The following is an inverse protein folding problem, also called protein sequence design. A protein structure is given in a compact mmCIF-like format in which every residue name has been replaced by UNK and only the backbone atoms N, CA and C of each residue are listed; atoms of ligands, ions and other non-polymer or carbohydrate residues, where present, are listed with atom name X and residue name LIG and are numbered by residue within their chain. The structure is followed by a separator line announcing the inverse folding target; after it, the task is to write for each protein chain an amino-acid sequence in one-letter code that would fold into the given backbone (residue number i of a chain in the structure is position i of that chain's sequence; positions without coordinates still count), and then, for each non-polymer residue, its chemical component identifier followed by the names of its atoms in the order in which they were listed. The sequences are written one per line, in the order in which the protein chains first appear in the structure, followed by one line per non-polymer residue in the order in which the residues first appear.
data_IF_817341874029
#
_entry.id   IF_817341874029
#
_cell.length_a   1.000
_cell.length_b   1.000
_cell.length_c   1.000
_cell.angle_alpha   90.00
_cell.angle_beta   90.00
_cell.angle_gamma   90.00
#
_symmetry.space_group_name_H-M   'P 1'
#
loop_
_entity.id
_entity.type
_entity.pdbx_description
1 polymer ?
#
# COMPACT_ATOMS: atom_id res chain seq x y z
N UNK A 1 5.94 -25.67 -5.57
CA UNK A 1 5.93 -24.25 -4.35
C UNK A 1 4.63 -23.78 -5.74
N UNK A 2 3.43 -23.51 -5.13
CA UNK A 2 2.43 -22.39 -5.61
C UNK A 2 3.06 -20.75 -5.96
N UNK A 3 2.93 -20.26 -6.87
CA UNK A 3 2.89 -19.23 -6.82
C UNK A 3 2.33 -18.27 -6.37
N UNK A 4 2.73 -16.52 -6.51
CA UNK A 4 1.42 -15.94 -5.64
C UNK A 4 0.55 -15.56 -7.16
N UNK A 5 0.76 -15.36 -8.01
CA UNK A 5 -0.51 -15.56 -9.48
C UNK A 5 -1.05 -16.94 -9.39
N UNK A 6 -0.76 -18.27 -9.23
CA UNK A 6 -1.89 -18.78 -9.21
C UNK A 6 -2.98 -19.22 -8.48
N UNK A 7 -2.60 -18.33 -6.89
CA UNK A 7 -2.98 -18.43 -5.70
C UNK A 7 -4.25 -17.58 -5.89
N UNK A 8 -3.53 -16.52 -6.68
CA UNK A 8 -4.33 -15.14 -7.10
C UNK A 8 -5.44 -15.27 -7.63
N UNK A 9 -5.40 -16.19 -9.21
CA UNK A 9 -6.29 -16.67 -9.72
C UNK A 9 -7.49 -17.44 -9.09
N UNK A 10 -7.37 -17.47 -8.11
CA UNK A 10 -8.32 -18.94 -7.24
C UNK A 10 -9.13 -17.88 -6.23
N UNK A 11 -9.04 -16.56 -6.32
CA UNK A 11 -9.72 -15.42 -5.88
C UNK A 11 -10.26 -14.23 -6.92
N UNK A 12 -10.92 -14.19 -8.00
CA UNK A 12 -11.31 -13.57 -8.74
C UNK A 12 -12.27 -12.08 -7.42
N UNK A 13 -12.41 -10.86 -8.36
CA UNK A 13 -12.93 -9.62 -7.48
C UNK A 13 -12.80 -9.58 -6.33
N UNK A 14 -11.65 -9.89 -5.77
CA UNK A 14 -10.96 -9.27 -4.33
C UNK A 14 -9.95 -8.11 -4.16
N UNK A 15 -9.86 -7.53 -3.38
CA UNK A 15 -9.03 -6.25 -2.71
C UNK A 15 -7.71 -7.33 -2.37
N UNK A 16 -6.65 -7.06 -3.15
CA UNK A 16 -5.47 -7.81 -2.35
C UNK A 16 -4.41 -6.22 -1.53
N UNK A 17 -4.52 -6.60 -0.40
CA UNK A 17 -3.80 -5.25 0.67
C UNK A 17 -2.59 -6.14 1.01
N UNK A 18 -1.49 -5.26 1.00
CA UNK A 18 0.23 -5.41 0.62
C UNK A 18 0.44 -4.07 1.93
N UNK A 19 0.94 -4.54 3.09
CA UNK A 19 1.72 -3.82 4.26
C UNK A 19 2.56 -3.82 4.32
N UNK A 20 3.38 -2.35 4.53
CA UNK A 20 4.81 -2.38 4.73
C UNK A 20 5.34 -3.02 3.41
N UNK A 21 4.91 -2.47 1.95
CA UNK A 21 5.64 -2.86 1.29
C UNK A 21 6.86 -2.55 0.10
N UNK A 22 7.34 -1.69 0.94
CA UNK A 22 8.52 -0.98 0.78
C UNK A 22 9.57 -2.03 -0.32
N UNK A 23 10.04 -3.12 0.03
CA UNK A 23 10.66 -4.24 -0.05
C UNK A 23 10.29 -4.28 -1.38
N UNK A 24 8.87 -4.51 -1.72
CA UNK A 24 7.82 -5.05 -2.87
C UNK A 24 8.10 -3.95 -4.00
N UNK A 25 8.04 -2.88 -3.61
CA UNK A 25 7.58 -2.14 -4.42
C UNK A 25 8.97 -0.71 -5.22
N UNK A 26 9.70 -0.86 -4.51
CA UNK A 26 10.90 -0.10 -3.95
C UNK A 26 12.15 -0.58 -5.84
N UNK A 27 12.84 0.19 -6.10
CA UNK A 27 13.24 -0.14 -7.61
C UNK A 27 13.79 -1.06 -7.59
N UNK A 28 14.39 -1.54 -8.65
CA UNK A 28 15.16 -3.10 -9.02
C UNK A 28 16.35 -2.87 -8.71
N UNK A 29 17.18 -2.03 -7.86
CA UNK A 29 18.94 -1.65 -7.79
C UNK A 29 19.01 -2.25 -6.62
N UNK A 30 18.11 -2.35 -5.85
CA UNK A 30 18.40 -3.72 -4.94
C UNK A 30 18.40 -4.62 -5.43
N UNK A 31 19.82 -5.45 -5.46
CA UNK A 31 20.38 -6.56 -6.13
C UNK A 31 19.78 -8.00 -5.52
N UNK A 32 18.61 -8.09 -5.22
CA UNK A 32 18.33 -9.44 -4.64
C UNK A 32 17.26 -9.96 -5.49
N UNK A 33 17.47 -10.97 -6.08
CA UNK A 33 16.53 -11.90 -6.88
C UNK A 33 14.46 -12.06 -6.18
N UNK A 34 14.87 -11.53 -5.17
CA UNK A 34 13.28 -11.68 -4.27
C UNK A 34 12.87 -10.30 -4.57
N UNK A 35 12.98 -9.51 -4.44
CA UNK A 35 12.41 -8.16 -4.78
C UNK A 35 12.21 -7.70 -6.21
N UNK A 36 12.69 -8.32 -7.36
CA UNK A 36 12.71 -8.38 -8.76
C UNK A 36 11.36 -9.42 -9.06
N UNK A 37 11.34 -10.20 -8.16
CA UNK A 37 10.33 -11.46 -8.39
C UNK A 37 9.23 -10.49 -7.83
N UNK A 38 8.99 -10.07 -6.69
CA UNK A 38 7.53 -9.53 -6.22
C UNK A 38 7.12 -8.49 -7.12
N UNK A 39 8.15 -7.04 -7.39
CA UNK A 39 7.80 -6.33 -8.39
C UNK A 39 7.20 -6.73 -9.70
N UNK A 40 7.87 -7.95 -10.32
CA UNK A 40 7.25 -8.03 -11.42
C UNK A 40 6.03 -9.05 -11.09
N UNK A 41 6.04 -9.79 -10.21
CA UNK A 41 4.44 -10.27 -9.91
C UNK A 41 3.41 -8.89 -9.94
N UNK A 42 3.65 -7.74 -9.15
CA UNK A 42 2.75 -7.03 -8.92
C UNK A 42 2.42 -6.03 -10.46
N UNK A 43 3.18 -6.00 -11.27
CA UNK A 43 3.45 -5.17 -12.43
C UNK A 43 2.42 -6.00 -12.95
N UNK A 44 2.73 -8.09 -13.24
CA UNK A 44 1.85 -8.35 -14.09
C UNK A 44 0.21 -8.98 -13.71
N UNK A 45 0.28 -8.74 -12.32
CA UNK A 45 -1.36 -7.99 -11.78
C UNK A 45 -2.11 -7.15 -12.14
N UNK A 46 -1.08 -5.94 -12.03
CA UNK A 46 -1.97 -4.72 -12.51
C UNK A 46 -1.88 -4.02 -13.90
N UNK A 47 -1.39 -5.46 -14.69
CA UNK A 47 -1.47 -4.91 -16.09
C UNK A 47 -2.84 -4.87 -16.83
N UNK A 48 -3.03 -4.40 -17.99
CA UNK A 48 -4.59 -5.04 -18.18
C UNK A 48 -5.12 -5.53 -18.67
N UNK A 49 -3.99 -6.73 -19.14
CA UNK A 49 -4.89 -7.77 -19.28
C UNK A 49 -5.23 -9.11 -18.11
N UNK A 50 -4.38 -9.05 -17.44
CA UNK A 50 -4.72 -9.99 -16.07
C UNK A 50 -5.58 -9.31 -14.76
N UNK A 51 -5.02 -8.19 -14.76
CA UNK A 51 -6.14 -7.04 -13.61
C UNK A 51 -7.46 -7.02 -14.26
N UNK A 52 -7.42 -7.18 -15.50
CA UNK A 52 -9.49 -6.69 -16.23
C UNK A 52 -9.65 -8.22 -15.80
N UNK A 53 -8.81 -9.42 -16.49
CA UNK A 53 -9.71 -10.57 -16.46
C UNK A 53 -9.95 -11.02 -14.83
N UNK A 54 -9.26 -10.42 -13.64
CA UNK A 54 -9.10 -11.02 -12.16
C UNK A 54 -10.11 -9.75 -11.70
N UNK A 55 -10.67 -8.85 -11.94
CA UNK A 55 -11.04 -7.50 -11.39
C UNK A 55 -10.60 -6.80 -10.07
N UNK A 56 -9.16 -7.26 -9.84
CA UNK A 56 -8.43 -7.55 -8.64
C UNK A 56 -7.96 -6.28 -8.50
N UNK A 57 -8.32 -5.30 -7.43
CA UNK A 57 -7.78 -3.94 -6.91
C UNK A 57 -7.03 -4.20 -5.86
N UNK A 58 -5.50 -3.63 -5.79
CA UNK A 58 -4.36 -3.66 -5.00
C UNK A 58 -4.09 -2.29 -4.25
N UNK A 59 -4.04 -2.66 -2.85
CA UNK A 59 -3.70 -1.53 -2.23
C UNK A 59 -2.28 -2.04 -1.41
N UNK A 60 -1.31 -0.84 -1.48
CA UNK A 60 -0.17 -0.95 -0.95
C UNK A 60 -0.13 0.17 -0.23
N UNK A 61 0.44 -0.33 1.15
CA UNK A 61 1.10 1.00 2.06
C UNK A 61 2.50 0.90 2.48
N UNK A 62 3.22 1.95 2.53
CA UNK A 62 4.54 2.61 2.48
C UNK A 62 4.72 3.74 3.44
N UNK A 63 5.90 3.50 3.85
CA UNK A 63 6.63 4.77 4.91
C UNK A 63 8.07 5.17 4.08
N UNK A 64 8.15 5.25 2.27
CA UNK A 64 8.94 5.31 2.13
C UNK A 64 8.59 6.98 0.89
N UNK A 65 9.79 7.69 0.17
CA UNK A 65 9.20 8.19 -0.26
C UNK A 65 9.19 7.68 -1.84
N UNK A 66 8.11 8.57 -2.41
CA UNK A 66 7.42 7.81 -3.47
C UNK A 66 8.06 7.73 -4.91
N UNK A 67 9.58 8.57 -4.89
CA UNK A 67 10.68 8.77 -5.54
C UNK A 67 11.24 7.24 -5.39
N UNK A 68 11.19 6.65 -4.57
CA UNK A 68 12.08 5.39 -4.37
C UNK A 68 11.15 4.20 -4.86
N UNK A 69 10.13 4.87 -4.86
CA UNK A 69 8.98 3.61 -5.66
C UNK A 69 9.75 3.43 -6.84
N UNK A 70 9.51 2.03 -8.07
CA UNK A 70 9.97 1.87 -8.97
C UNK A 70 8.66 2.48 -10.13
N UNK A 71 9.22 3.20 -10.87
CA UNK A 71 8.44 3.71 -11.78
C UNK A 71 7.47 3.18 -12.81
N UNK A 72 7.65 2.13 -13.16
CA UNK A 72 6.42 1.38 -13.94
C UNK A 72 5.08 1.05 -13.14
N UNK A 73 5.24 0.67 -11.90
CA UNK A 73 4.16 1.00 -10.85
C UNK A 73 3.01 2.42 -10.83
N UNK A 74 4.33 3.96 -11.24
CA UNK A 74 3.74 4.79 -10.83
C UNK A 74 2.82 5.19 -12.33
N UNK A 75 2.93 4.63 -13.58
CA UNK A 75 2.13 4.51 -14.82
C UNK A 75 0.63 5.17 -14.77
N UNK A 76 0.49 6.00 -15.55
CA UNK A 76 -1.13 5.79 -15.88
C UNK A 76 -1.94 4.37 -16.34
N UNK A 77 -2.80 4.06 -15.35
CA UNK A 77 -3.54 2.83 -15.75
C UNK A 77 -3.12 1.39 -14.87
N UNK A 78 -1.50 1.75 -13.89
CA UNK A 78 -1.28 1.18 -12.96
C UNK A 78 -1.80 1.62 -11.33
N UNK A 79 -1.28 2.93 -11.57
CA UNK A 79 -1.49 3.84 -10.38
C UNK A 79 -2.62 4.67 -10.54
N UNK A 80 -3.95 4.70 -9.99
CA UNK A 80 -5.50 5.08 -9.96
C UNK A 80 -5.45 5.76 -9.14
N UNK A 81 -5.17 5.32 -7.58
CA UNK A 81 -5.34 6.69 -6.31
C UNK A 81 -3.95 6.95 -5.91
N UNK A 82 -3.52 7.79 -5.34
CA UNK A 82 -2.36 8.03 -4.36
C UNK A 82 -2.87 8.70 -2.94
N UNK A 83 -2.78 8.00 -1.99
CA UNK A 83 -3.17 9.09 -0.35
C UNK A 83 -2.06 9.29 0.02
N UNK A 84 -1.96 9.99 0.93
CA UNK A 84 -0.31 10.48 1.29
C UNK A 84 -0.97 10.85 2.86
N UNK A 85 -0.67 10.23 3.96
CA UNK A 85 -0.78 10.43 5.30
C UNK A 85 0.01 11.35 5.67
N UNK A 86 -0.40 12.72 5.65
CA UNK A 86 0.46 13.87 6.95
C UNK A 86 0.56 12.91 8.50
N UNK A 87 1.28 13.86 8.85
CA UNK A 87 1.09 14.17 10.52
C UNK A 87 -0.16 14.60 10.83
N UNK A 88 -1.07 13.72 12.16
CA UNK A 88 -1.87 14.11 12.55
C UNK A 88 -1.87 15.51 12.78
N UNK A 89 -2.99 16.86 12.30
CA UNK A 89 -3.48 18.07 12.76
C UNK A 89 -3.32 17.93 14.57
N UNK A 90 -4.02 18.74 15.36
CA UNK A 90 -3.72 19.10 16.92
C UNK A 90 -5.77 18.58 16.57
N UNK A 91 -6.59 18.84 16.35
CA UNK A 91 -7.78 18.99 15.86
C UNK A 91 -8.28 17.30 15.29
N UNK A 92 -7.83 16.48 14.74
CA UNK A 92 -7.26 15.10 14.09
C UNK A 92 -7.65 14.39 15.36
N UNK A 93 -6.88 14.21 15.91
CA UNK A 93 -6.58 13.48 17.50
C UNK A 93 -7.80 14.21 18.75
N UNK A 94 -8.03 15.08 18.91
CA UNK A 94 -9.24 16.00 19.18
C UNK A 94 -10.58 15.06 18.52
N UNK A 95 -10.93 15.15 17.74
CA UNK A 95 -12.24 14.38 17.02
C UNK A 95 -12.24 12.82 16.76
N UNK A 96 -10.90 12.33 16.78
CA UNK A 96 -10.95 10.45 17.01
C UNK A 96 -11.06 10.24 18.32
N UNK A 97 -10.95 11.35 19.47
CA UNK A 97 -10.74 10.84 21.22
C UNK A 97 -11.91 11.09 21.39
N UNK A 98 -13.11 12.25 20.66
CA UNK A 98 -14.63 12.24 21.08
C UNK A 98 -15.32 11.08 20.36
N UNK A 99 -15.06 10.89 19.06
CA UNK A 99 -15.80 9.72 18.77
C UNK A 99 -15.44 8.87 19.42
N UNK A 100 -14.17 8.08 19.88
CA UNK A 100 -13.89 7.14 20.73
C UNK A 100 -14.52 7.08 21.95
N UNK A 101 -14.91 8.32 22.37
CA UNK A 101 -15.12 8.54 23.83
C UNK A 101 -14.22 8.67 24.85
N UNK A 102 -13.08 8.84 24.24
CA UNK A 102 -11.59 8.56 25.05
C UNK A 102 -11.17 9.95 25.41
N UNK A 103 -11.16 10.70 26.53
CA UNK A 103 -11.22 12.04 27.68
C UNK A 103 -9.94 12.46 26.80
N UNK A 104 -10.03 13.57 25.99
CA UNK A 104 -8.70 13.99 25.66
C UNK A 104 -8.51 15.41 25.68
N UNK A 105 -7.17 15.84 27.06
CA UNK A 105 -6.94 16.78 27.57
C UNK A 105 -5.91 17.03 26.39
N UNK A 106 -6.29 17.83 25.22
CA UNK A 106 -6.02 18.16 23.88
C UNK A 106 -5.12 19.54 24.10
N UNK A 107 -3.61 19.81 25.19
CA UNK A 107 -2.69 20.58 25.18
C UNK A 107 -1.28 20.24 24.97
N UNK A 108 -0.92 19.07 24.35
CA UNK A 108 -0.11 18.56 23.55
C UNK A 108 0.18 17.59 22.46
N UNK A 109 0.91 18.02 21.55
CA UNK A 109 0.47 16.85 19.71
C UNK A 109 1.47 15.65 20.22
N UNK A 110 1.22 14.95 21.56
CA UNK A 110 1.40 13.47 21.94
C UNK A 110 0.67 13.01 22.10
N UNK A 111 0.20 11.75 21.11
CA UNK A 111 -0.54 10.84 21.88
C UNK A 111 0.26 9.82 22.65
N UNK A 112 -0.37 10.12 23.75
CA UNK A 112 0.34 8.76 24.45
C UNK A 112 -0.87 7.77 24.87
N UNK A 113 -0.85 6.70 23.93
CA UNK A 113 -1.37 5.48 24.34
C UNK A 113 -0.72 4.56 25.62
N UNK A 114 -1.43 4.80 26.52
CA UNK A 114 -0.87 3.70 27.55
C UNK A 114 -1.90 2.80 28.11
#
# INVERSE_FOLDING_TARGET
KPGLLPFLMRYPNSILIVEDAENIIRDRNQDTFVANQAVSNLLNLSDSLLGDAMHQQIICTFNCDVKSIDSALLRDGRLVVEHKFDKLSVENPRHLCLELGIPGNGKKPGFVIS
#
